data_IF_175688918919
#
_entry.id   IF_175688918919
#
_cell.length_a   1.000
_cell.length_b   1.000
_cell.length_c   1.000
_cell.angle_alpha   90.00
_cell.angle_beta   90.00
_cell.angle_gamma   90.00
#
_symmetry.space_group_name_H-M   'P 1'
#
loop_
_entity.id
_entity.type
_entity.pdbx_description
1 polymer ?
#
# COMPACT_ATOMS: atom_id res chain seq x y z
N UNK A 1 3.98 7.48 -17.07
CA UNK A 1 3.88 6.20 -16.90
C UNK A 1 4.52 5.36 -16.43
N UNK A 2 3.06 5.27 -14.98
CA UNK A 2 3.75 4.56 -13.53
C UNK A 2 3.43 3.40 -12.94
N UNK A 3 4.07 2.47 -12.80
CA UNK A 3 3.96 1.08 -12.29
C UNK A 3 4.24 1.25 -10.47
N UNK A 4 3.66 0.30 -10.09
CA UNK A 4 4.27 -0.10 -8.50
C UNK A 4 4.03 -1.07 -7.85
N UNK A 5 4.91 -2.26 -7.47
CA UNK A 5 4.70 -3.13 -6.78
C UNK A 5 5.48 -3.55 -5.31
N UNK A 6 4.96 -4.59 -4.05
CA UNK A 6 5.05 -5.69 -3.11
C UNK A 6 6.30 -5.38 -2.86
N UNK A 7 6.50 -5.86 -1.32
CA UNK A 7 7.86 -6.33 -0.70
C UNK A 7 7.53 -7.32 0.60
N UNK A 8 7.48 -8.22 1.21
CA UNK A 8 8.91 -8.30 2.21
C UNK A 8 9.60 -9.88 2.87
N UNK A 9 10.48 -10.20 2.68
CA UNK A 9 11.70 -11.11 3.60
C UNK A 9 11.87 -12.66 3.43
N UNK A 10 13.06 -13.23 3.24
CA UNK A 10 13.81 -13.82 3.42
C UNK A 10 13.43 -15.19 2.68
N UNK A 11 14.22 -16.14 1.83
CA UNK A 11 14.96 -17.25 1.45
C UNK A 11 15.64 -17.04 -0.21
N UNK A 12 16.56 -17.10 -0.12
CA UNK A 12 17.71 -17.80 -1.23
C UNK A 12 17.59 -17.41 -2.65
N UNK A 13 18.93 -16.77 -3.03
CA UNK A 13 18.66 -16.35 -4.54
C UNK A 13 18.57 -17.70 -5.18
N UNK A 14 17.59 -17.56 -6.38
CA UNK A 14 17.67 -18.42 -7.72
C UNK A 14 17.90 -17.82 -9.03
N UNK A 15 18.63 -17.58 -9.42
CA UNK A 15 17.94 -17.51 -11.02
C UNK A 15 18.07 -18.57 -11.75
N UNK A 16 16.76 -19.20 -11.50
CA UNK A 16 16.04 -20.33 -11.64
C UNK A 16 14.83 -20.20 -12.92
N UNK A 17 14.17 -20.99 -13.47
CA UNK A 17 13.46 -20.84 -14.52
C UNK A 17 12.09 -20.43 -13.65
N UNK A 18 11.07 -19.56 -13.95
CA UNK A 18 10.33 -19.40 -13.71
C UNK A 18 8.61 -20.00 -14.34
N UNK A 19 8.03 -20.30 -14.12
CA UNK A 19 6.59 -20.53 -14.64
C UNK A 19 5.76 -19.18 -14.69
N UNK A 20 5.45 -18.89 -15.67
CA UNK A 20 4.54 -17.90 -15.63
C UNK A 20 3.12 -17.67 -16.62
N UNK A 21 1.87 -17.90 -15.32
CA UNK A 21 0.56 -17.86 -15.07
C UNK A 21 -0.35 -16.70 -16.17
N UNK A 22 -0.96 -16.79 -17.23
CA UNK A 22 -1.42 -15.60 -17.71
C UNK A 22 -2.97 -15.79 -18.01
N UNK A 23 -4.20 -14.98 -17.72
CA UNK A 23 -5.07 -15.08 -17.48
C UNK A 23 -5.66 -13.53 -17.68
N UNK A 24 -5.97 -13.54 -19.10
CA UNK A 24 -6.78 -12.73 -19.85
C UNK A 24 -8.33 -12.44 -19.65
N UNK A 25 -8.83 -11.68 -19.27
CA UNK A 25 -10.60 -10.90 -19.58
C UNK A 25 -10.44 -9.83 -20.40
N UNK A 26 -10.97 -9.78 -21.24
CA UNK A 26 -11.37 -8.48 -22.54
C UNK A 26 -12.81 -8.86 -22.71
N UNK A 27 -13.44 -7.25 -22.65
CA UNK A 27 -14.74 -7.25 -22.85
C UNK A 27 -15.55 -6.24 -21.95
N UNK A 28 -16.69 -5.75 -23.10
CA UNK A 28 -17.45 -4.46 -22.68
C UNK A 28 -17.60 -4.57 -21.31
N UNK A 29 -18.05 -5.70 -20.76
CA UNK A 29 -18.60 -6.19 -19.27
C UNK A 29 -17.38 -5.74 -18.36
N UNK A 30 -16.10 -5.31 -18.48
CA UNK A 30 -15.24 -5.49 -17.69
C UNK A 30 -15.13 -3.55 -17.06
N UNK A 31 -15.66 -2.66 -18.35
CA UNK A 31 -16.03 -1.50 -18.33
C UNK A 31 -15.67 -1.08 -16.69
N UNK A 32 -14.22 -0.85 -17.15
CA UNK A 32 -13.02 -0.20 -15.59
C UNK A 32 -12.86 1.10 -16.01
N UNK A 33 -13.17 2.10 -14.93
CA UNK A 33 -13.10 3.56 -14.80
C UNK A 33 -11.44 4.12 -15.30
N UNK A 34 -10.03 3.56 -15.00
CA UNK A 34 -9.19 3.82 -14.57
C UNK A 34 -8.10 2.02 -15.08
N UNK A 35 -6.62 2.84 -15.30
CA UNK A 35 -5.55 1.46 -15.00
C UNK A 35 -5.12 1.43 -14.01
N UNK A 36 -4.90 0.33 -13.51
CA UNK A 36 -4.30 -0.58 -11.90
C UNK A 36 -3.38 -1.03 -12.09
N UNK A 37 -2.37 -0.93 -11.43
CA UNK A 37 -1.33 -2.70 -11.70
C UNK A 37 -1.04 -2.26 -9.88
N UNK A 38 -1.36 -3.61 -9.76
CA UNK A 38 -0.91 -3.85 -8.40
C UNK A 38 -0.04 -5.41 -8.32
N UNK A 39 0.69 -5.38 -7.69
CA UNK A 39 1.56 -6.65 -7.26
C UNK A 39 2.18 -6.72 -6.05
N UNK A 40 2.20 -8.23 -5.70
CA UNK A 40 1.85 -8.93 -4.39
C UNK A 40 2.74 -10.27 -4.40
N UNK A 41 3.83 -9.98 -3.48
CA UNK A 41 4.64 -11.38 -3.24
C UNK A 41 4.63 -11.92 -2.07
N UNK A 42 4.57 -13.71 -2.34
CA UNK A 42 4.75 -14.53 -1.51
C UNK A 42 6.02 -15.16 -1.36
N UNK A 43 6.31 -16.05 -0.11
CA UNK A 43 7.30 -17.10 -0.40
C UNK A 43 7.05 -18.09 -1.50
N UNK A 44 5.36 -18.50 -1.87
CA UNK A 44 5.49 -19.29 -2.68
C UNK A 44 5.04 -18.84 -3.67
N UNK A 45 5.06 -17.36 -4.63
CA UNK A 45 4.76 -16.75 -5.88
C UNK A 45 4.63 -15.50 -5.72
N UNK A 46 5.33 -14.99 -6.57
CA UNK A 46 5.12 -13.45 -7.16
C UNK A 46 3.43 -13.54 -7.95
N UNK A 47 2.30 -12.36 -7.52
CA UNK A 47 1.32 -12.26 -8.40
C UNK A 47 1.11 -10.67 -8.90
N UNK A 48 0.67 -10.63 -9.92
CA UNK A 48 0.67 -9.11 -10.91
C UNK A 48 -1.21 -9.07 -11.11
N UNK A 49 -1.52 -8.14 -11.40
CA UNK A 49 -2.75 -7.70 -11.90
C UNK A 49 -2.45 -6.61 -12.06
N UNK A 50 -3.19 -6.36 -13.69
CA UNK A 50 -2.85 -5.26 -14.50
C UNK A 50 -4.43 -5.18 -15.14
N UNK A 51 -5.00 -4.19 -14.94
CA UNK A 51 -6.37 -3.55 -15.64
C UNK A 51 -6.41 -1.94 -16.65
N UNK A 52 -6.81 -2.44 -17.58
CA UNK A 52 -6.99 -0.93 -18.59
C UNK A 52 -8.33 -1.17 -18.84
N UNK A 53 -9.23 -0.26 -19.36
CA UNK A 53 -10.95 0.11 -19.64
C UNK A 53 -11.68 -1.18 -20.11
N UNK A 54 -11.06 -2.21 -20.43
CA UNK A 54 -11.37 -3.05 -21.28
C UNK A 54 -10.95 -4.74 -20.63
N UNK A 55 -9.42 -4.37 -20.54
CA UNK A 55 -9.04 -5.46 -19.93
C UNK A 55 -8.40 -5.90 -18.95
N UNK A 56 -8.33 -6.91 -18.19
CA UNK A 56 -7.86 -7.26 -16.96
C UNK A 56 -6.89 -8.42 -17.15
N UNK A 57 -5.39 -7.74 -16.93
CA UNK A 57 -4.77 -9.30 -16.79
C UNK A 57 -4.40 -9.71 -15.36
N UNK A 58 -4.12 -10.81 -15.43
CA UNK A 58 -3.66 -11.41 -13.99
C UNK A 58 -2.48 -12.25 -14.33
N UNK A 59 -1.50 -11.92 -13.93
CA UNK A 59 -0.35 -13.25 -13.81
C UNK A 59 0.27 -13.56 -12.64
N UNK A 60 0.43 -15.13 -12.55
CA UNK A 60 1.11 -15.63 -11.47
C UNK A 60 2.81 -16.18 -11.91
N UNK A 61 3.65 -15.97 -11.07
CA UNK A 61 5.20 -16.44 -11.47
C UNK A 61 5.98 -17.16 -10.35
N UNK A 62 5.89 -18.36 -10.72
CA UNK A 62 6.20 -19.32 -9.78
C UNK A 62 7.72 -19.80 -10.44
N UNK A 63 8.17 -20.55 -9.05
CA UNK A 63 9.70 -20.67 -9.20
C UNK A 63 9.27 -22.66 -9.72
N UNK A 64 9.71 -22.99 -10.60
CA UNK A 64 10.01 -24.59 -11.03
C UNK A 64 9.73 -25.68 -10.35
N UNK A 65 10.03 -25.84 -9.23
CA UNK A 65 9.61 -26.27 -7.87
C UNK A 65 8.51 -26.06 -7.39
N UNK A 66 7.69 -24.85 -7.15
CA UNK A 66 6.76 -24.47 -6.76
C UNK A 66 5.40 -25.00 -7.90
N UNK A 67 6.05 -24.54 -8.88
CA UNK A 67 4.70 -25.61 -10.09
C UNK A 67 5.29 -26.65 -10.14
N UNK A 68 6.30 -27.82 -9.80
CA UNK A 68 6.42 -29.03 -9.56
C UNK A 68 5.51 -29.39 -8.37
N UNK A 69 5.12 -29.09 -7.46
CA UNK A 69 4.52 -28.75 -5.87
C UNK A 69 2.98 -29.05 -6.50
N UNK A 70 2.65 -28.05 -7.47
CA UNK A 70 0.86 -27.96 -7.73
C UNK A 70 0.65 -29.31 -7.74
N UNK A 71 -1.03 -29.96 -7.44
CA UNK A 71 -1.34 -30.42 -7.35
C UNK A 71 -1.55 -30.87 -9.11
N UNK A 72 -1.48 -32.08 -9.83
CA UNK A 72 -1.37 -32.43 -10.99
C UNK A 72 -2.44 -32.37 -11.73
N UNK A 73 -4.10 -32.19 -10.94
CA UNK A 73 -4.99 -31.54 -11.60
C UNK A 73 -5.15 -30.27 -11.87
N UNK A 74 -4.33 -29.56 -11.08
CA UNK A 74 -4.63 -27.98 -10.56
C UNK A 74 -3.44 -27.87 -12.36
N UNK A 75 -1.72 -28.17 -12.26
CA UNK A 75 -1.18 -28.22 -13.45
C UNK A 75 -2.10 -28.36 -14.77
N UNK A 76 -2.62 -29.43 -15.05
CA UNK A 76 -3.40 -30.02 -15.85
C UNK A 76 -4.44 -29.23 -16.11
N UNK A 77 -5.55 -28.58 -15.40
CA UNK A 77 -6.58 -26.95 -15.60
C UNK A 77 -5.80 -25.95 -16.23
N UNK A 78 -4.60 -25.80 -15.78
CA UNK A 78 -3.97 -24.58 -16.32
C UNK A 78 -3.75 -24.77 -17.89
N UNK A 79 -3.12 -25.77 -18.18
CA UNK A 79 -3.01 -26.46 -19.71
C UNK A 79 -4.03 -26.44 -20.93
N UNK A 80 -5.98 -26.59 -20.12
CA UNK A 80 -6.94 -26.67 -20.71
C UNK A 80 -7.65 -25.49 -20.89
N UNK A 81 -7.34 -24.21 -20.08
CA UNK A 81 -7.81 -23.17 -20.30
C UNK A 81 -7.70 -21.86 -21.26
N UNK A 82 -6.93 -22.35 -22.35
CA UNK A 82 -6.19 -21.38 -23.28
C UNK A 82 -5.45 -20.39 -22.68
N UNK A 83 -4.98 -20.27 -21.68
CA UNK A 83 -3.77 -19.39 -20.94
C UNK A 83 -2.62 -19.29 -21.74
N UNK A 84 -2.22 -18.27 -21.86
CA UNK A 84 -0.89 -18.45 -22.52
C UNK A 84 0.33 -18.46 -21.25
N UNK A 85 1.07 -19.77 -21.63
CA UNK A 85 2.19 -20.45 -20.97
C UNK A 85 3.46 -20.05 -21.51
N UNK A 86 4.05 -19.02 -20.98
CA UNK A 86 5.21 -19.04 -21.28
C UNK A 86 6.61 -19.57 -20.28
N UNK A 87 7.00 -20.18 -20.96
CA UNK A 87 8.58 -20.77 -20.20
C UNK A 87 9.58 -19.51 -20.13
N UNK A 88 9.19 -18.04 -19.58
CA UNK A 88 10.16 -17.37 -19.45
C UNK A 88 11.27 -17.87 -18.56
N UNK A 89 12.49 -18.01 -19.44
CA UNK A 89 14.09 -18.30 -18.79
C UNK A 89 14.39 -16.82 -18.09
N UNK A 90 14.01 -16.23 -16.88
CA UNK A 90 14.90 -14.77 -16.60
C UNK A 90 15.93 -14.70 -17.43
N UNK A 91 16.06 -13.60 -18.13
CA UNK A 91 17.67 -13.11 -18.55
C UNK A 91 17.87 -12.54 -17.29
N UNK A 92 19.22 -13.21 -16.77
CA UNK A 92 19.80 -12.56 -15.30
C UNK A 92 19.65 -11.12 -14.77
N UNK A 93 18.37 -11.10 -14.38
CA UNK A 93 18.21 -9.50 -13.29
C UNK A 93 18.63 -10.04 -11.70
N UNK A 94 19.69 -9.68 -11.32
CA UNK A 94 20.19 -9.68 -10.11
C UNK A 94 19.16 -9.39 -9.09
N UNK A 95 18.86 -10.34 -8.26
CA UNK A 95 17.59 -10.42 -7.39
C UNK A 95 18.39 -8.65 -6.45
N UNK A 96 19.48 -8.68 -6.15
CA UNK A 96 19.56 -7.35 -5.30
C UNK A 96 19.11 -6.00 -5.98
N UNK A 97 18.89 -6.10 -7.41
CA UNK A 97 18.31 -4.39 -7.85
C UNK A 97 16.30 -4.46 -7.30
N UNK A 98 15.60 -5.51 -6.96
CA UNK A 98 14.55 -5.73 -6.96
C UNK A 98 14.15 -5.06 -5.15
N UNK A 99 14.78 -5.61 -4.33
CA UNK A 99 14.43 -4.67 -2.57
C UNK A 99 13.94 -3.57 -3.05
N UNK A 100 15.05 -2.76 -4.22
CA UNK A 100 14.71 -1.42 -3.83
C UNK A 100 13.62 -0.94 -4.95
N UNK A 101 12.68 -1.62 -5.42
CA UNK A 101 11.73 -1.40 -6.55
C UNK A 101 10.48 -0.86 -5.59
N UNK A 102 9.83 -1.85 -4.47
CA UNK A 102 9.47 -1.36 -3.40
C UNK A 102 9.19 -0.79 -2.32
N UNK A 103 10.54 -0.83 -1.96
CA UNK A 103 10.58 -0.39 -0.25
C UNK A 103 11.86 0.45 -0.82
N UNK A 104 11.56 1.69 0.01
CA UNK A 104 12.26 2.66 -0.33
C UNK A 104 13.58 2.45 0.36
N UNK A 105 13.61 2.04 1.63
CA UNK A 105 14.46 1.47 2.82
C UNK A 105 14.16 -0.08 3.45
N UNK A 106 14.63 -0.26 4.72
CA UNK A 106 14.17 -1.17 5.28
C UNK A 106 12.86 -0.56 6.55
N UNK A 107 11.98 -1.64 6.27
CA UNK A 107 10.62 -1.59 7.25
C UNK A 107 11.72 -1.12 8.33
N UNK A 108 10.50 0.01 9.55
CA UNK A 108 10.64 0.09 10.98
C UNK A 108 9.79 -0.87 11.43
N UNK A 109 9.62 -1.74 12.21
CA UNK A 109 8.80 -2.54 12.78
C UNK A 109 9.35 -2.95 14.35
N UNK A 110 8.72 -2.52 15.27
CA UNK A 110 9.27 -2.39 16.55
C UNK A 110 8.44 -3.16 17.86
N UNK A 111 8.65 -4.76 18.18
CA UNK A 111 7.83 -4.96 18.66
C UNK A 111 7.29 -4.85 20.33
N UNK A 112 8.27 -3.94 20.89
CA UNK A 112 8.02 -3.86 22.51
C UNK A 112 8.07 -2.85 22.34
N UNK A 113 8.67 -1.23 21.49
CA UNK A 113 7.94 0.05 21.92
C UNK A 113 6.69 0.29 22.51
N UNK A 114 6.71 0.93 23.80
CA UNK A 114 5.41 2.03 24.67
C UNK A 114 5.52 3.20 23.42
N UNK A 115 4.75 3.67 22.95
CA UNK A 115 4.49 4.79 22.48
C UNK A 115 4.08 6.38 23.63
N UNK A 116 4.47 7.16 23.11
CA UNK A 116 3.93 8.32 24.19
C UNK A 116 2.22 8.16 24.01
N UNK A 117 2.09 8.47 24.85
CA UNK A 117 -0.33 8.95 24.50
C UNK A 117 0.19 10.61 24.41
N UNK A 118 -0.50 10.70 23.17
CA UNK A 118 -0.77 12.70 22.80
C UNK A 118 -2.33 12.68 22.59
N UNK A 119 -2.72 13.88 23.12
CA UNK A 119 -4.00 14.62 23.22
C UNK A 119 -4.29 15.39 22.20
N UNK A 120 -5.59 15.38 21.45
CA UNK A 120 -5.97 16.66 20.36
C UNK A 120 -5.07 17.42 20.12
N UNK A 121 -5.00 18.15 21.18
CA UNK A 121 -4.73 19.63 21.62
C UNK A 121 -3.49 19.68 21.40
N UNK A 122 -2.29 18.31 22.28
CA UNK A 122 -1.00 18.83 21.87
C UNK A 122 -0.89 18.59 20.29
N UNK A 123 -1.27 17.52 19.51
CA UNK A 123 -1.46 16.87 18.08
C UNK A 123 -1.78 18.28 17.48
N UNK A 124 -2.67 19.10 17.76
CA UNK A 124 -2.78 20.64 17.11
C UNK A 124 -1.64 21.47 17.37
N UNK A 125 -1.27 21.49 18.56
CA UNK A 125 0.66 22.40 18.84
C UNK A 125 1.26 22.06 17.78
N UNK A 126 1.50 20.44 17.55
CA UNK A 126 2.25 19.98 16.51
C UNK A 126 2.53 20.31 15.36
N UNK A 127 1.05 20.19 15.26
CA UNK A 127 0.77 20.74 13.24
C UNK A 127 0.77 22.12 13.60
N UNK A 128 0.96 23.17 14.75
CA UNK A 128 0.89 24.27 14.29
C UNK A 128 1.88 25.19 14.66
N UNK A 129 3.13 24.15 15.05
CA UNK A 129 4.36 24.95 15.39
C UNK A 129 5.27 24.31 15.08
N UNK A 130 5.48 23.25 14.06
CA UNK A 130 6.86 22.16 13.45
C UNK A 130 6.06 21.96 12.46
N UNK A 131 7.30 21.62 11.35
CA UNK A 131 7.80 21.35 10.29
C UNK A 131 6.93 20.00 9.82
N UNK A 132 5.58 19.62 9.74
CA UNK A 132 4.80 18.38 9.79
C UNK A 132 4.74 17.75 8.15
N UNK A 133 5.36 16.35 8.31
CA UNK A 133 5.01 15.67 6.82
C UNK A 133 3.59 14.95 7.45
N UNK A 134 2.32 14.71 6.34
CA UNK A 134 1.12 13.84 6.81
C UNK A 134 1.65 12.30 5.86
N UNK A 135 0.95 11.06 6.51
CA UNK A 135 1.62 9.93 5.82
C UNK A 135 0.34 9.10 6.10
N UNK A 136 -0.54 9.09 4.99
CA UNK A 136 -1.39 8.11 5.08
C UNK A 136 -1.69 6.65 4.68
N UNK A 137 -2.12 5.28 4.98
CA UNK A 137 -2.23 4.60 4.91
C UNK A 137 -3.87 3.86 4.82
N UNK A 138 -4.36 2.69 4.60
CA UNK A 138 -5.43 1.78 4.06
C UNK A 138 -6.70 2.33 4.91
N UNK A 139 -6.51 2.67 6.70
CA UNK A 139 -7.50 3.03 7.24
C UNK A 139 -7.91 4.24 6.88
N UNK A 140 -7.66 5.14 6.44
CA UNK A 140 -7.94 6.15 6.12
C UNK A 140 -9.82 6.58 5.06
N UNK A 141 -9.63 5.40 4.52
CA UNK A 141 -10.32 5.27 3.22
C UNK A 141 -11.49 3.97 3.86
N UNK A 142 -10.96 3.27 4.96
CA UNK A 142 -12.00 2.08 5.76
C UNK A 142 -13.84 2.43 5.28
N UNK A 143 -13.30 3.65 5.94
CA UNK A 143 -15.04 3.86 5.96
C UNK A 143 -15.72 4.34 4.45
N UNK A 144 -15.03 4.67 3.34
CA UNK A 144 -15.31 4.50 2.09
C UNK A 144 -15.53 3.43 1.27
N UNK A 145 -15.98 2.00 1.59
CA UNK A 145 -15.67 0.79 1.31
C UNK A 145 -14.94 0.38 0.42
N UNK A 146 -13.78 1.08 0.85
CA UNK A 146 -12.22 0.90 0.23
C UNK A 146 -12.03 -0.19 0.93
N UNK A 147 -12.22 -1.67 0.61
CA UNK A 147 -11.20 -2.64 1.27
C UNK A 147 -9.87 -2.46 1.95
N UNK A 148 -9.27 -3.02 3.27
CA UNK A 148 -8.01 -2.61 4.14
C UNK A 148 -7.25 -3.48 3.82
N UNK A 149 -6.48 -3.58 4.12
CA UNK A 149 -5.05 -4.90 3.51
C UNK A 149 -5.57 -6.05 4.45
N UNK A 150 -6.01 -5.91 5.59
CA UNK A 150 -7.22 -6.90 6.54
C UNK A 150 -7.88 -7.55 5.53
N UNK A 151 -8.90 -6.90 5.32
CA UNK A 151 -10.08 -7.67 4.51
C UNK A 151 -10.13 -8.31 2.83
N UNK A 152 -8.72 -6.95 2.31
CA UNK A 152 -8.29 -7.62 0.83
C UNK A 152 -7.53 -9.28 1.43
N UNK A 153 -7.27 -9.21 2.38
CA UNK A 153 -6.58 -10.70 1.92
C UNK A 153 -7.61 -11.67 3.09
N UNK A 154 -8.45 -11.52 3.48
CA UNK A 154 -9.69 -12.23 3.50
C UNK A 154 -10.92 -12.33 2.04
N UNK A 155 -10.76 -10.92 1.56
CA UNK A 155 -11.12 -11.10 0.01
C UNK A 155 -10.72 -12.03 -0.75
N UNK A 156 -9.50 -11.80 -0.50
CA UNK A 156 -8.78 -13.10 -1.93
C UNK A 156 -7.78 -14.40 -0.44
N UNK A 157 -8.75 -14.81 0.51
CA UNK A 157 -8.40 -15.96 0.51
C UNK A 157 -6.48 -16.43 0.61
N UNK A 158 -5.74 -14.78 1.05
CA UNK A 158 -4.54 -15.05 0.72
C UNK A 158 -3.36 -16.26 1.13
N UNK A 159 -4.19 -17.41 1.94
CA UNK A 159 -3.71 -18.28 2.18
C UNK A 159 -3.00 -19.44 1.12
N UNK A 160 -2.71 -20.81 2.00
CA UNK A 160 -2.06 -21.34 0.85
C UNK A 160 -3.06 -22.15 -0.40
N UNK A 161 -4.07 -22.07 -0.38
CA UNK A 161 -5.17 -22.36 -1.94
C UNK A 161 -5.60 -21.35 -2.78
N UNK A 162 -4.56 -19.91 -2.56
CA UNK A 162 -4.68 -19.25 -3.44
C UNK A 162 -4.49 -19.08 -4.82
N UNK A 163 -3.25 -19.81 -4.91
CA UNK A 163 -2.90 -20.37 -6.48
C UNK A 163 -4.12 -20.97 -6.74
N UNK A 164 -4.48 -22.32 -6.31
CA UNK A 164 -5.57 -23.42 -6.86
C UNK A 164 -6.87 -22.29 -7.13
N UNK A 165 -7.16 -21.75 -6.09
CA UNK A 165 -8.26 -20.96 -6.04
C UNK A 165 -8.56 -20.57 -7.58
N UNK A 166 -7.37 -19.39 -8.11
CA UNK A 166 -7.46 -18.69 -9.39
C UNK A 166 -6.92 -19.76 -10.93
N UNK A 167 -6.84 -21.02 -10.49
CA UNK A 167 -6.85 -21.94 -11.37
C UNK A 167 -8.57 -22.64 -12.05
N UNK A 168 -8.86 -23.07 -10.62
CA UNK A 168 -10.07 -23.40 -10.75
C UNK A 168 -11.29 -22.83 -10.77
N UNK A 169 -11.14 -21.26 -10.04
CA UNK A 169 -12.26 -20.23 -10.65
C UNK A 169 -12.01 -19.15 -10.81
N UNK A 170 -10.61 -18.57 -12.06
CA UNK A 170 -10.25 -17.61 -12.74
C UNK A 170 -11.38 -16.47 -13.03
N UNK A 171 -12.60 -16.64 -13.61
CA UNK A 171 -13.57 -15.59 -13.16
C UNK A 171 -14.37 -15.08 -11.70
N UNK A 172 -14.33 -15.90 -10.59
CA UNK A 172 -14.17 -15.50 -9.57
C UNK A 172 -13.62 -14.85 -8.86
N UNK A 173 -12.03 -14.86 -9.25
CA UNK A 173 -10.90 -13.70 -8.43
C UNK A 173 -11.39 -12.33 -9.38
N UNK A 174 -11.05 -12.88 -10.38
CA UNK A 174 -11.37 -11.59 -11.37
C UNK A 174 -12.28 -10.61 -10.79
N UNK A 175 -13.25 -11.63 -10.63
CA UNK A 175 -14.94 -10.49 -9.88
C UNK A 175 -14.32 -10.15 -9.01
N UNK A 176 -13.39 -10.47 -7.81
CA UNK A 176 -12.95 -9.87 -6.29
C UNK A 176 -11.73 -8.73 -6.68
N UNK A 177 -11.40 -9.10 -7.38
CA UNK A 177 -10.57 -7.79 -8.36
C UNK A 177 -11.39 -6.67 -9.00
N UNK A 178 -12.39 -6.97 -9.68
CA UNK A 178 -13.14 -5.87 -10.13
C UNK A 178 -13.90 -5.28 -8.88
N UNK A 179 -14.26 -6.02 -7.88
CA UNK A 179 -14.76 -5.16 -6.77
C UNK A 179 -13.85 -3.92 -6.12
N UNK A 180 -12.71 -4.52 -5.99
CA UNK A 180 -11.99 -3.87 -5.25
C UNK A 180 -11.33 -2.71 -6.39
N UNK A 181 -10.95 -3.06 -7.88
CA UNK A 181 -10.96 -1.93 -8.78
C UNK A 181 -11.43 -0.67 -8.67
N UNK A 182 -13.69 -1.17 -8.40
CA UNK A 182 -14.32 -0.29 -8.57
C UNK A 182 -14.62 0.52 -7.40
N UNK A 183 -13.72 -0.11 -6.18
CA UNK A 183 -13.73 0.38 -4.59
C UNK A 183 -12.86 1.64 -4.72
N UNK A 184 -11.59 1.48 -5.37
CA UNK A 184 -10.79 2.10 -5.20
C UNK A 184 -11.34 3.62 -6.21
N UNK A 185 -11.56 3.33 -7.76
CA UNK A 185 -12.17 4.52 -8.36
C UNK A 185 -13.49 5.02 -7.96
N UNK A 186 -14.56 4.35 -7.81
CA UNK A 186 -15.94 4.97 -7.59
C UNK A 186 -16.15 5.28 -6.74
N UNK A 187 -15.73 4.56 -4.99
CA UNK A 187 -15.54 5.35 -3.81
C UNK A 187 -15.85 7.04 -3.72
N UNK A 188 -16.29 7.27 -2.98
CA UNK A 188 -16.34 8.75 -2.29
C UNK A 188 -15.17 9.12 -1.27
N UNK A 189 -14.37 10.09 -1.29
CA UNK A 189 -14.06 10.57 -0.24
C UNK A 189 -14.34 10.21 1.02
N UNK A 190 -13.88 10.08 2.38
CA UNK A 190 -14.49 10.11 3.45
C UNK A 190 -14.29 11.23 4.33
N UNK A 191 -14.88 11.06 5.36
CA UNK A 191 -15.05 12.74 5.92
C UNK A 191 -13.42 13.64 6.22
N UNK A 192 -12.75 12.06 6.87
CA UNK A 192 -11.04 12.34 7.14
C UNK A 192 -10.48 12.96 6.27
N UNK A 193 -10.54 12.43 4.92
CA UNK A 193 -9.65 12.80 3.61
C UNK A 193 -10.54 14.36 3.32
N UNK A 194 -11.19 14.66 3.33
CA UNK A 194 -12.01 16.45 2.79
C UNK A 194 -11.52 17.02 4.71
N UNK A 195 -11.14 16.60 5.68
CA UNK A 195 -10.82 17.48 6.75
C UNK A 195 -9.17 17.60 6.62
N UNK A 196 -8.63 16.64 6.16
CA UNK A 196 -6.97 16.59 6.09
C UNK A 196 -6.75 17.30 4.71
N UNK A 197 -7.59 17.61 4.16
CA UNK A 197 -7.66 18.72 2.94
C UNK A 197 -6.80 19.62 3.32
N UNK A 198 -8.12 20.40 3.87
CA UNK A 198 -8.26 21.53 4.76
C UNK A 198 -6.46 22.05 5.54
N UNK A 199 -6.74 20.90 6.37
CA UNK A 199 -5.10 20.81 7.18
C UNK A 199 -4.25 21.49 6.26
N UNK A 200 -4.35 20.27 5.53
CA UNK A 200 -3.15 20.45 4.87
C UNK A 200 -2.58 21.99 3.70
N UNK A 201 -3.76 22.07 2.91
CA UNK A 201 -3.46 23.21 2.21
C UNK A 201 -3.66 24.58 3.28
N UNK A 202 -4.04 24.46 4.39
CA UNK A 202 -4.13 25.66 5.12
C UNK A 202 -3.02 25.71 6.16
N UNK A 203 -1.75 24.94 6.13
CA UNK A 203 -0.73 25.03 6.56
C UNK A 203 0.61 24.81 5.72
N UNK A 204 0.44 24.52 4.43
CA UNK A 204 1.19 23.86 3.60
C UNK A 204 1.52 22.61 3.59
N UNK A 205 1.13 21.79 4.27
CA UNK A 205 1.69 20.32 5.44
C UNK A 205 1.77 19.50 3.85
N UNK A 206 3.06 19.12 3.24
CA UNK A 206 3.04 18.09 2.38
C UNK A 206 2.27 16.31 2.68
N UNK A 207 1.43 15.85 2.03
CA UNK A 207 0.83 14.62 1.98
C UNK A 207 1.36 13.28 1.17
N UNK A 208 1.83 12.42 2.04
CA UNK A 208 2.12 10.63 1.54
C UNK A 208 1.14 10.06 1.34
N UNK A 209 1.20 9.00 0.91
CA UNK A 209 -0.02 7.93 0.50
C UNK A 209 0.66 7.03 0.20
N UNK A 210 0.18 5.72 0.94
CA UNK A 210 0.29 4.29 0.17
C UNK A 210 -0.67 4.17 -0.76
N UNK A 211 -1.77 4.56 -0.45
CA UNK A 211 -3.29 4.64 -1.15
C UNK A 211 -3.61 4.16 -3.01
N UNK A 212 -3.49 3.33 -3.37
CA UNK A 212 -3.84 3.11 -4.72
C UNK A 212 -5.49 4.00 -5.01
N UNK A 213 -6.53 4.08 -3.81
CA UNK A 213 -7.52 4.48 -4.46
C UNK A 213 -7.85 5.99 -4.81
N UNK A 214 -6.88 6.92 -4.90
CA UNK A 214 -7.55 7.89 -5.45
C UNK A 214 -7.83 8.99 -4.77
N UNK A 215 -8.48 8.83 -3.40
CA UNK A 215 -9.35 9.36 -2.68
C UNK A 215 -9.07 11.04 -2.48
N UNK A 216 -7.61 10.67 -2.11
CA UNK A 216 -6.59 11.74 -1.56
C UNK A 216 -7.09 12.75 -3.30
N UNK A 217 -6.30 12.61 -4.46
CA UNK A 217 -7.27 13.13 -5.75
C UNK A 217 -8.52 13.69 -6.08
N UNK A 218 -9.45 12.76 -5.02
CA UNK A 218 -10.68 13.36 -5.29
C UNK A 218 -11.15 14.35 -4.92
N UNK A 219 -10.22 14.28 -3.70
CA UNK A 219 -10.83 15.80 -2.96
C UNK A 219 -9.92 17.23 -3.56
N UNK A 220 -8.99 16.84 -4.54
CA UNK A 220 -8.28 17.95 -4.90
C UNK A 220 -6.89 17.83 -4.60
N UNK A 221 -6.30 17.16 -3.42
CA UNK A 221 -5.01 17.01 -3.44
C UNK A 221 -4.20 16.66 -4.51
N UNK A 222 -2.89 16.98 -4.21
CA UNK A 222 -1.90 15.83 -5.17
C UNK A 222 -0.96 14.92 -4.45
N UNK A 223 -1.32 14.34 -3.56
CA UNK A 223 -0.33 13.45 -2.83
C UNK A 223 0.91 12.99 -3.86
N UNK A 224 1.85 13.16 -2.95
CA UNK A 224 2.90 11.76 -3.06
C UNK A 224 3.07 10.60 -3.11
N UNK A 225 2.44 10.10 -3.98
CA UNK A 225 2.32 8.42 -3.78
C UNK A 225 3.76 7.83 -3.79
N UNK A 226 3.83 6.19 -2.47
CA UNK A 226 4.67 6.07 -2.10
C UNK A 226 5.23 4.79 -2.92
N UNK A 227 6.19 5.20 -4.12
CA UNK A 227 6.59 4.62 -4.91
C UNK A 227 8.12 4.46 -4.56
N UNK A 228 9.23 3.39 -4.73
CA UNK A 228 10.44 3.34 -4.41
C UNK A 228 11.43 4.07 -4.97
N UNK A 229 10.78 4.22 -6.02
CA UNK A 229 11.70 4.53 -7.01
C UNK A 229 11.42 6.33 -7.12
N UNK A 230 10.28 6.59 -7.15
CA UNK A 230 9.75 7.84 -7.56
C UNK A 230 9.79 8.58 -6.26
N UNK A 231 10.00 8.31 -4.80
CA UNK A 231 10.21 8.81 -3.65
C UNK A 231 11.83 9.23 -3.17
N UNK A 232 12.90 8.29 -3.86
CA UNK A 232 14.42 8.87 -3.29
C UNK A 232 14.43 10.09 -4.18
N UNK A 233 14.07 9.90 -5.95
CA UNK A 233 14.25 10.74 -6.23
C UNK A 233 13.37 11.80 -6.53
N UNK A 234 11.90 11.92 -6.09
CA UNK A 234 11.59 13.40 -5.88
C UNK A 234 11.70 14.13 -4.60
N UNK A 235 12.01 13.11 -2.90
CA UNK A 235 12.36 13.49 -1.87
C UNK A 235 13.59 14.08 -1.50
N UNK A 236 13.88 15.30 -1.60
CA UNK A 236 15.35 16.05 -1.69
C UNK A 236 15.93 15.23 0.21
N UNK A 237 16.79 14.32 0.86
CA UNK A 237 17.14 14.20 1.79
C UNK A 237 17.61 15.28 2.70
N UNK A 238 17.77 16.55 2.24
CA UNK A 238 17.69 17.58 3.12
C UNK A 238 16.58 18.72 3.61
N UNK A 239 15.53 18.05 3.02
CA UNK A 239 14.45 18.63 3.29
C UNK A 239 13.45 17.46 4.23
N UNK A 240 13.73 16.10 3.75
CA UNK A 240 13.84 15.25 4.83
C UNK A 240 14.24 15.08 6.16
N UNK A 241 15.46 15.37 6.13
CA UNK A 241 16.51 15.95 7.71
C UNK A 241 15.66 17.19 8.49
N UNK A 242 14.48 18.10 7.88
CA UNK A 242 14.32 19.28 8.21
C UNK A 242 12.53 18.58 8.92
N UNK A 243 12.10 17.50 8.47
CA UNK A 243 10.52 17.81 9.24
C UNK A 243 10.78 16.99 10.19
N UNK A 244 10.48 18.12 11.38
CA UNK A 244 10.41 17.81 12.59
C UNK A 244 9.42 16.39 13.25
N UNK A 245 8.17 15.93 12.88
CA UNK A 245 7.53 14.68 12.73
C UNK A 245 7.29 14.81 11.57
N UNK A 246 6.70 12.99 11.55
CA UNK A 246 5.54 12.38 10.32
C UNK A 246 4.40 11.93 11.22
N UNK A 247 3.29 12.76 10.83
CA UNK A 247 1.85 12.13 11.49
C UNK A 247 1.18 11.38 10.26
N UNK A 248 1.09 9.69 11.17
CA UNK A 248 0.65 9.03 10.35
C UNK A 248 -0.73 8.77 10.66
N UNK A 249 -1.19 8.93 9.84
CA UNK A 249 -2.86 8.42 9.44
C UNK A 249 -3.42 7.18 9.20
N UNK A 250 -3.99 6.13 9.64
CA UNK A 250 -4.57 4.85 9.19
C UNK A 250 -3.46 4.12 8.65
N UNK A 251 -2.08 4.11 9.12
CA UNK A 251 -1.23 3.29 8.79
C UNK A 251 -1.07 2.51 10.02
N UNK A 252 -0.66 1.39 9.89
CA UNK A 252 -0.71 0.21 10.55
C UNK A 252 0.74 -0.57 10.69
N UNK A 253 1.24 0.00 9.52
CA UNK A 253 2.73 -1.07 9.18
C UNK A 253 3.76 0.21 8.22
N UNK A 254 4.47 -0.17 8.00
CA UNK A 254 5.57 1.22 7.53
C UNK A 254 6.19 -0.04 5.84
N UNK A 255 5.04 -0.39 5.07
CA UNK A 255 4.90 -1.14 4.53
C UNK A 255 6.07 -0.82 3.08
N UNK A 256 6.15 0.28 2.73
CA UNK A 256 7.23 0.87 1.71
C UNK A 256 8.57 0.84 2.70
N UNK A 257 8.71 1.12 3.93
CA UNK A 257 9.92 1.70 4.75
C UNK A 257 10.45 2.89 4.57
N UNK A 258 9.70 3.79 4.36
CA UNK A 258 9.40 4.96 4.71
C UNK A 258 9.43 5.66 6.03
N UNK A 259 9.44 4.88 6.79
CA UNK A 259 9.30 5.46 8.07
C UNK A 259 10.70 4.92 8.90
N UNK A 260 11.01 4.06 8.11
CA UNK A 260 12.54 3.49 8.55
C UNK A 260 13.51 4.29 7.96
N UNK A 261 13.48 4.79 6.76
CA UNK A 261 13.77 5.73 6.57
C UNK A 261 14.25 7.22 6.75
N UNK A 262 13.14 8.00 7.06
CA UNK A 262 13.22 8.93 7.72
C UNK A 262 14.07 9.07 9.16
N UNK A 263 13.43 7.60 10.02
CA UNK A 263 14.71 7.45 11.14
C UNK A 263 16.22 7.43 11.39
N UNK A 264 16.18 6.66 10.06
CA UNK A 264 17.46 6.70 9.63
C UNK A 264 18.33 7.80 9.30
N UNK A 265 18.02 8.34 8.33
CA UNK A 265 18.24 10.12 7.87
C UNK A 265 18.10 11.48 9.23
N UNK A 266 16.99 10.81 9.86
CA UNK A 266 16.25 12.01 11.08
C UNK A 266 16.14 11.39 12.17
N UNK A 267 17.06 11.24 13.27
CA UNK A 267 17.35 10.03 14.05
C UNK A 267 16.12 10.74 15.53
N UNK A 268 16.37 11.73 15.31
CA UNK A 268 15.52 12.82 16.38
C UNK A 268 13.83 13.27 16.12
N UNK A 269 14.00 12.80 14.77
CA UNK A 269 12.33 13.05 14.33
C UNK A 269 11.48 12.26 15.05
N UNK A 270 10.11 12.93 15.47
CA UNK A 270 9.32 12.09 16.12
C UNK A 270 8.29 11.56 14.97
N UNK A 271 7.60 10.24 15.36
CA UNK A 271 6.61 10.01 14.58
C UNK A 271 5.37 9.92 15.37
N UNK A 272 3.91 10.60 15.12
CA UNK A 272 2.88 11.13 15.19
C UNK A 272 2.04 9.87 14.75
N UNK A 273 1.45 9.49 15.64
CA UNK A 273 0.13 8.52 14.46
C UNK A 273 -1.41 8.56 15.18
N UNK A 274 -2.31 8.93 14.74
CA UNK A 274 -3.70 8.76 14.81
C UNK A 274 -4.02 7.21 14.44
N UNK A 275 -4.22 6.20 15.15
CA UNK A 275 -5.10 4.63 14.83
C UNK A 275 -6.29 4.64 15.99
N UNK A 276 -6.63 3.09 15.40
CA UNK A 276 -7.34 2.47 16.95
C UNK A 276 -6.70 1.62 17.51
N UNK A 277 -5.17 1.18 17.24
CA UNK A 277 -4.68 0.59 17.83
C UNK A 277 -3.13 0.88 17.24
N UNK A 278 -2.44 0.30 18.44
CA UNK A 278 -0.75 0.82 18.51
C UNK A 278 -0.37 0.18 17.07
N UNK A 279 0.56 1.26 15.91
CA UNK A 279 0.95 0.21 14.83
C UNK A 279 2.19 -0.32 15.64
N UNK A 280 2.86 -1.29 13.97
CA UNK A 280 3.86 -1.72 14.26
C UNK A 280 5.47 -0.82 14.44
N UNK A 281 5.28 0.59 14.01
CA UNK A 281 6.54 1.00 13.57
C UNK A 281 6.72 1.88 15.35
N UNK A 282 6.07 2.03 15.32
CA UNK A 282 6.25 2.97 16.97
C UNK A 282 6.96 2.42 18.06
N UNK A 283 7.97 3.46 18.33
CA UNK A 283 8.95 3.43 19.40
C UNK A 283 8.17 4.31 20.60
N UNK A 284 9.45 4.07 21.80
CA UNK A 284 9.34 4.44 23.20
C UNK A 284 9.45 6.09 23.17
N UNK A 285 9.68 6.65 21.93
CA UNK A 285 10.33 8.38 21.53
C UNK A 285 9.25 8.77 20.72
N UNK A 286 8.05 8.21 20.17
CA UNK A 286 7.12 8.29 19.56
C UNK A 286 5.61 8.46 20.05
N UNK A 287 4.56 8.79 19.72
CA UNK A 287 3.40 9.03 19.63
C UNK A 287 2.22 8.25 19.56
N UNK A 288 1.47 7.89 19.65
CA UNK A 288 -0.06 7.78 19.52
C UNK A 288 -0.98 8.34 19.92
N UNK A 289 -2.08 8.73 19.10
CA UNK A 289 -3.20 9.66 19.64
C UNK A 289 -4.38 8.05 19.18
N UNK A 290 -4.31 7.60 19.89
CA UNK A 290 -5.96 6.87 19.52
C UNK A 290 -7.32 6.67 19.46
N UNK A 291 -7.88 6.79 18.12
CA UNK A 291 -9.43 7.26 18.30
C UNK A 291 -9.35 7.02 16.55
N UNK A 292 -10.97 7.14 16.50
CA UNK A 292 -11.47 6.93 15.23
C UNK A 292 -11.31 8.38 14.35
N UNK A 293 -9.96 8.21 13.56
CA UNK A 293 -9.67 8.97 12.36
C UNK A 293 -10.97 9.98 11.65
N UNK A 294 -12.07 8.84 11.63
CA UNK A 294 -13.05 10.09 11.12
C UNK A 294 -13.75 11.12 11.42
N UNK A 295 -13.34 10.99 13.46
CA UNK A 295 -13.41 11.96 14.58
C UNK A 295 -12.33 12.88 14.74
N UNK A 296 -11.56 12.23 14.91
CA UNK A 296 -9.97 13.13 15.29
C UNK A 296 -9.98 14.14 14.42
N UNK A 297 -9.49 13.87 12.49
CA UNK A 297 -9.14 14.86 11.86
C UNK A 297 -10.63 15.71 11.83
N UNK A 298 -11.57 15.67 11.81
CA UNK A 298 -12.58 16.88 11.82
C UNK A 298 -12.48 17.47 13.07
N UNK A 299 -12.25 17.03 13.54
CA UNK A 299 -12.03 18.03 15.28
C UNK A 299 -10.81 18.43 15.62
N UNK A 300 -9.72 18.07 14.58
CA UNK A 300 -8.67 18.99 14.64
C UNK A 300 -8.62 20.67 13.63
N UNK A 301 -9.14 20.22 12.62
CA UNK A 301 -9.74 21.61 11.88
C UNK A 301 -10.81 22.19 12.72
N UNK A 302 -12.10 21.66 13.33
CA UNK A 302 -12.59 22.68 14.25
C UNK A 302 -11.59 23.24 15.49
N UNK A 303 -10.75 22.53 15.99
CA UNK A 303 -10.15 23.47 16.86
C UNK A 303 -9.09 24.80 16.39
N UNK A 304 -8.90 24.66 15.04
CA UNK A 304 -8.26 25.63 14.64
C UNK A 304 -9.32 26.57 14.44
N UNK A 305 -10.27 26.30 14.15
CA UNK A 305 -11.30 27.32 13.84
C UNK A 305 -11.44 28.57 15.07
N UNK A 306 -11.29 27.56 15.94
CA UNK A 306 -11.22 28.22 17.13
C UNK A 306 -10.22 29.37 17.56
N UNK A 307 -8.69 28.95 17.25
CA UNK A 307 -7.90 30.28 17.79
C UNK A 307 -7.72 31.15 17.04
N UNK A 308 -8.28 31.60 16.31
CA UNK A 308 -8.22 32.82 15.17
C UNK A 308 -9.87 33.88 15.70
#
# INVERSE_FOLDING_TARGET
MIRLIGLFLFIASLASPCVELRHLEVGEALALPKELDMNWEREDALFSFQTAPKEATFTITLTEEQWKELPKKVRKQFAQLGSEYTFTYPKSSRRDEREGEYCIAKRRVISQGIPKSLTLEELSEWIGKKKILFYTGAGISAASKVPTMHQLAALFQFEKEWIALMVKHPKTVIRKIRYFHRACFESAPTKAHWALKELALSKNIPLLTENLDHLHQKTGLAPFCVSASAVKESIELEKLKQIDAILCIGLSFDDKGFLGWYKEVNPDGKLLSIDLAKPSYLGDEDFLLTGDIQEVIPALVALKQRAF
#
